data_IF_121836624743
#
_entry.id   IF_121836624743
#
_cell.length_a   1.000
_cell.length_b   1.000
_cell.length_c   1.000
_cell.angle_alpha   90.00
_cell.angle_beta   90.00
_cell.angle_gamma   90.00
#
_symmetry.space_group_name_H-M   'P 1'
#
loop_
_entity.id
_entity.type
_entity.pdbx_description
1 polymer ?
#
# COMPACT_ATOMS: atom_id res chain seq x y z
N UNK A 1 45.46 20.89 38.70
CA UNK A 1 46.71 19.97 37.64
C UNK A 1 45.54 20.26 35.85
N UNK A 2 46.59 21.11 35.41
CA UNK A 2 46.37 22.13 34.27
C UNK A 2 46.17 20.86 33.00
N UNK A 3 44.87 20.53 32.45
CA UNK A 3 44.59 19.44 31.57
C UNK A 3 45.39 20.58 30.53
N UNK A 4 46.39 20.05 29.52
CA UNK A 4 46.71 20.81 27.75
C UNK A 4 45.49 20.31 26.90
N UNK A 5 44.46 21.68 27.03
CA UNK A 5 43.96 21.04 25.56
C UNK A 5 44.60 21.71 24.38
N UNK A 6 45.20 21.08 23.57
CA UNK A 6 45.57 20.48 21.98
C UNK A 6 44.45 22.15 21.50
N UNK A 7 45.13 22.85 20.53
CA UNK A 7 43.93 23.71 19.62
C UNK A 7 44.57 23.02 18.35
N UNK A 8 43.42 22.42 18.04
CA UNK A 8 43.50 21.62 16.98
C UNK A 8 42.93 22.52 15.99
N UNK A 9 43.51 22.67 14.68
CA UNK A 9 43.49 23.58 13.64
C UNK A 9 42.21 23.97 13.09
N UNK A 10 41.38 23.13 13.08
CA UNK A 10 40.11 23.88 12.32
C UNK A 10 39.17 23.01 13.17
N UNK A 11 38.42 23.46 14.09
CA UNK A 11 37.02 23.17 14.69
C UNK A 11 35.59 23.55 13.89
N UNK A 12 35.75 22.77 12.69
CA UNK A 12 34.00 22.86 11.84
C UNK A 12 33.10 22.64 12.72
N UNK A 13 33.13 22.61 13.85
CA UNK A 13 32.14 22.46 14.83
C UNK A 13 31.27 23.86 15.28
N UNK A 14 30.93 24.96 14.29
CA UNK A 14 30.43 26.51 14.42
C UNK A 14 29.24 26.68 13.41
N UNK A 15 29.63 26.25 12.43
CA UNK A 15 28.77 26.26 11.13
C UNK A 15 27.57 25.31 10.77
N UNK A 16 27.66 24.37 11.72
CA UNK A 16 26.23 23.36 11.37
C UNK A 16 25.22 24.02 12.30
N UNK A 17 25.32 24.78 12.80
CA UNK A 17 24.45 25.29 14.27
C UNK A 17 23.72 26.86 13.04
N UNK A 18 24.22 27.80 12.48
CA UNK A 18 23.71 28.31 11.92
C UNK A 18 22.85 28.38 10.33
N UNK A 19 22.97 27.13 10.21
CA UNK A 19 22.24 26.28 9.15
C UNK A 19 21.20 25.35 9.56
N UNK A 20 20.83 26.15 11.04
CA UNK A 20 19.17 25.47 11.32
C UNK A 20 18.49 26.90 10.62
N UNK A 21 17.77 26.45 9.39
CA UNK A 21 16.64 27.19 8.83
C UNK A 21 15.84 27.51 10.05
N UNK A 22 15.36 28.74 10.45
CA UNK A 22 14.09 28.99 11.16
C UNK A 22 13.14 28.71 10.73
N UNK A 23 12.94 27.46 9.88
CA UNK A 23 11.66 27.28 9.08
C UNK A 23 11.30 26.57 9.94
N UNK A 24 10.33 26.60 11.01
CA UNK A 24 9.33 25.65 11.71
C UNK A 24 8.57 24.65 10.49
N UNK A 25 8.49 23.74 10.18
CA UNK A 25 8.31 22.76 9.66
C UNK A 25 6.43 23.24 9.47
N UNK A 26 6.13 23.34 8.44
CA UNK A 26 4.70 23.92 7.84
C UNK A 26 3.61 22.84 8.82
N UNK A 27 3.17 23.47 9.69
CA UNK A 27 1.39 22.07 9.94
C UNK A 27 1.08 21.47 8.92
N UNK A 28 1.10 20.08 10.00
CA UNK A 28 0.49 18.84 9.01
C UNK A 28 -0.64 18.90 8.88
N UNK A 29 -1.00 19.20 7.12
CA UNK A 29 -2.43 19.51 6.79
C UNK A 29 -3.25 17.84 7.30
N UNK A 30 -4.22 18.75 8.04
CA UNK A 30 -5.30 17.62 8.14
C UNK A 30 -5.82 17.18 6.94
N UNK A 31 -6.74 16.15 6.93
CA UNK A 31 -7.52 15.24 5.58
C UNK A 31 -9.07 16.06 5.86
N UNK A 32 -8.98 17.06 4.82
CA UNK A 32 -10.18 17.34 4.70
C UNK A 32 -11.66 16.63 4.88
N UNK A 33 -12.61 16.93 4.95
CA UNK A 33 -13.92 15.56 5.39
C UNK A 33 -14.10 15.13 3.77
N UNK A 34 -14.33 16.31 2.75
CA UNK A 34 -14.01 15.91 1.20
C UNK A 34 -13.21 14.91 0.93
N UNK A 35 -11.96 15.08 1.02
CA UNK A 35 -10.85 14.50 1.03
C UNK A 35 -11.02 12.61 1.14
N UNK A 36 -11.36 12.92 2.73
CA UNK A 36 -12.10 11.55 3.00
C UNK A 36 -12.90 10.59 2.51
N UNK A 37 -13.96 11.23 1.75
CA UNK A 37 -15.11 11.36 0.87
C UNK A 37 -14.77 10.71 -0.26
N UNK A 38 -14.02 11.50 -0.67
CA UNK A 38 -13.53 11.33 -2.01
C UNK A 38 -12.79 9.85 -2.16
N UNK A 39 -11.87 9.51 -1.27
CA UNK A 39 -10.86 8.28 -1.25
C UNK A 39 -11.86 7.22 -0.53
N UNK A 40 -12.55 7.05 0.05
CA UNK A 40 -13.56 6.32 0.77
C UNK A 40 -14.87 6.12 -0.68
N UNK A 41 -15.41 6.79 -1.39
CA UNK A 41 -16.39 6.74 -2.14
C UNK A 41 -15.45 5.77 -3.63
N UNK A 42 -14.48 6.20 -3.83
CA UNK A 42 -13.73 5.47 -4.73
C UNK A 42 -13.19 4.16 -4.27
N UNK A 43 -12.70 3.55 -3.28
CA UNK A 43 -12.66 2.54 -2.58
C UNK A 43 -14.00 1.78 -2.85
N UNK A 44 -14.85 2.10 -2.30
CA UNK A 44 -16.77 1.59 -2.73
C UNK A 44 -16.83 1.12 -4.23
N UNK A 45 -16.63 1.73 -4.89
CA UNK A 45 -16.89 1.66 -6.63
C UNK A 45 -15.95 0.68 -6.77
N UNK A 46 -14.50 0.75 -6.43
CA UNK A 46 -13.94 -0.68 -6.76
C UNK A 46 -14.60 -1.98 -6.41
N UNK A 47 -14.45 -2.21 -4.74
CA UNK A 47 -15.08 -3.30 -4.38
C UNK A 47 -16.30 -3.35 -4.73
N UNK A 48 -17.37 -2.89 -4.99
CA UNK A 48 -18.60 -3.05 -5.59
C UNK A 48 -18.51 -3.71 -7.05
N UNK A 49 -17.26 -3.03 -7.39
CA UNK A 49 -17.29 -3.54 -8.86
C UNK A 49 -16.58 -5.05 -8.72
N UNK A 50 -15.27 -5.09 -8.14
CA UNK A 50 -15.19 -6.41 -7.87
C UNK A 50 -15.82 -7.37 -7.40
N UNK A 51 -16.76 -7.37 -6.65
CA UNK A 51 -18.02 -8.28 -6.09
C UNK A 51 -18.77 -8.50 -6.92
N UNK A 52 -19.64 -7.55 -7.62
CA UNK A 52 -20.23 -7.89 -8.82
C UNK A 52 -19.76 -8.95 -9.69
N UNK A 53 -18.36 -8.26 -10.12
CA UNK A 53 -17.51 -9.69 -11.22
C UNK A 53 -17.61 -10.98 -10.34
N UNK A 54 -17.30 -10.91 -9.67
CA UNK A 54 -17.27 -12.40 -8.88
C UNK A 54 -18.75 -12.83 -8.99
N UNK A 55 -19.94 -12.14 -8.27
CA UNK A 55 -21.25 -12.68 -8.56
C UNK A 55 -21.53 -13.22 -9.37
N UNK A 56 -21.30 -12.67 -10.80
CA UNK A 56 -21.86 -12.50 -12.04
C UNK A 56 -20.91 -13.33 -13.02
N UNK A 57 -19.45 -13.34 -12.46
CA UNK A 57 -18.44 -14.31 -13.09
C UNK A 57 -18.56 -15.77 -12.70
N UNK A 58 -18.45 -15.92 -11.62
CA UNK A 58 -18.23 -17.49 -11.10
C UNK A 58 -19.31 -18.56 -11.93
N UNK A 59 -20.63 -17.37 -11.64
CA UNK A 59 -21.72 -18.45 -12.00
C UNK A 59 -21.70 -18.41 -13.67
N UNK A 60 -21.01 -17.80 -14.68
CA UNK A 60 -20.78 -17.67 -15.90
C UNK A 60 -19.65 -19.09 -16.34
N UNK A 61 -18.94 -19.07 -15.61
CA UNK A 61 -18.18 -20.28 -15.34
C UNK A 61 -18.29 -21.44 -14.98
N UNK A 62 -19.47 -21.36 -14.58
CA UNK A 62 -20.11 -23.26 -14.01
C UNK A 62 -20.86 -23.13 -15.51
N UNK A 63 -19.79 -23.88 -15.95
CA UNK A 63 -20.62 -24.98 -17.43
C UNK A 63 -21.39 -26.33 -16.43
N UNK A 64 -22.70 -25.75 -17.13
CA UNK A 64 -23.94 -26.45 -16.02
C UNK A 64 -23.75 -27.57 -15.59
N UNK A 65 -23.79 -27.77 -13.91
CA UNK A 65 -23.81 -28.90 -13.77
C UNK A 65 -25.19 -29.73 -14.17
N UNK A 66 -24.38 -30.62 -15.07
CA UNK A 66 -25.04 -32.38 -15.58
C UNK A 66 -25.53 -33.01 -14.08
N UNK A 67 -26.57 -32.55 -13.62
CA UNK A 67 -26.92 -33.44 -12.98
C UNK A 67 -26.83 -35.10 -13.06
N UNK A 68 -25.83 -35.48 -12.75
CA UNK A 68 -25.55 -37.14 -12.35
C UNK A 68 -25.42 -37.90 -13.68
N UNK A 69 -23.85 -37.33 -14.22
CA UNK A 69 -23.11 -37.99 -15.11
C UNK A 69 -21.46 -37.90 -13.99
N UNK A 70 -21.42 -38.78 -13.47
CA UNK A 70 -19.77 -39.21 -12.90
C UNK A 70 -18.84 -38.77 -14.49
N UNK A 71 -18.45 -38.06 -14.70
CA UNK A 71 -17.19 -38.09 -15.27
C UNK A 71 -15.95 -39.11 -15.07
N UNK A 72 -16.06 -40.37 -15.70
CA UNK A 72 -15.32 -41.35 -15.87
C UNK A 72 -14.09 -40.86 -16.72
N UNK A 73 -13.07 -40.45 -16.07
CA UNK A 73 -11.55 -40.43 -16.39
C UNK A 73 -11.08 -41.99 -17.50
N UNK A 74 -11.74 -42.10 -18.77
CA UNK A 74 -11.45 -42.83 -19.82
C UNK A 74 -10.02 -42.22 -19.92
N UNK A 75 -9.26 -41.94 -19.47
CA UNK A 75 -7.53 -42.06 -20.21
C UNK A 75 -6.38 -43.00 -19.12
N UNK A 76 -7.24 -43.67 -18.81
CA UNK A 76 -6.46 -45.19 -18.15
C UNK A 76 -6.48 -46.41 -18.59
N UNK A 77 -7.36 -46.52 -19.50
CA UNK A 77 -7.89 -48.03 -20.22
C UNK A 77 -7.03 -47.67 -22.05
N UNK A 78 -5.40 -47.62 -21.72
CA UNK A 78 -4.31 -48.11 -23.19
C UNK A 78 -3.50 -48.17 -22.45
N UNK A 79 -2.86 -49.22 -22.01
CA UNK A 79 -1.64 -49.93 -21.94
C UNK A 79 -1.63 -51.15 -21.68
#
# INVERSE_FOLDING_TARGET
MFRRREAVPFAFVAEADRFRSNVTPPPRQRISRSELMSRTLIGLVIAAGLTGSLLFGLPSLESGRSSGQTQQPTASQGR
#
